data_IF_193515688747
#
_entry.id   IF_193515688747
#
_cell.length_a   1.000
_cell.length_b   1.000
_cell.length_c   1.000
_cell.angle_alpha   90.00
_cell.angle_beta   90.00
_cell.angle_gamma   90.00
#
_symmetry.space_group_name_H-M   'P 1'
#
loop_
_entity.id
_entity.type
_entity.pdbx_description
1 polymer ?
#
# COMPACT_ATOMS: atom_id res chain seq x y z
N UNK A 1 22.10 61.41 25.75
CA UNK A 1 21.42 61.04 26.93
C UNK A 1 22.54 59.57 26.78
N UNK A 2 23.84 59.37 27.37
CA UNK A 2 24.04 59.45 29.27
C UNK A 2 22.79 59.25 30.10
N UNK A 3 22.53 58.36 30.91
CA UNK A 3 24.01 57.72 31.37
C UNK A 3 24.03 56.50 32.06
N UNK A 4 25.37 56.00 32.49
CA UNK A 4 25.22 55.13 33.21
C UNK A 4 24.77 53.76 33.64
N UNK A 5 25.43 52.81 34.66
CA UNK A 5 27.07 52.19 34.51
C UNK A 5 27.13 51.05 34.70
N UNK A 6 28.62 49.81 34.92
CA UNK A 6 29.33 49.32 35.84
C UNK A 6 28.55 47.63 36.50
N UNK A 7 28.97 46.86 36.15
CA UNK A 7 30.48 46.20 36.29
C UNK A 7 30.29 45.71 38.04
N UNK A 8 31.10 44.92 38.32
CA UNK A 8 32.20 44.13 37.53
C UNK A 8 32.49 42.62 38.02
N UNK A 9 33.33 42.33 37.91
CA UNK A 9 34.41 40.70 38.47
C UNK A 9 34.07 40.17 39.57
N UNK A 10 34.95 38.41 39.60
CA UNK A 10 35.37 37.70 39.61
C UNK A 10 35.19 36.82 40.12
N UNK A 11 35.61 35.39 40.32
CA UNK A 11 36.54 34.39 39.35
C UNK A 11 36.65 33.44 38.85
N UNK A 12 37.44 32.56 38.99
CA UNK A 12 37.94 30.71 39.00
C UNK A 12 39.32 30.13 39.63
N UNK A 13 39.55 29.45 39.57
CA UNK A 13 39.06 27.89 39.35
C UNK A 13 39.38 26.47 40.06
N UNK A 14 39.10 25.51 39.56
CA UNK A 14 40.31 24.40 39.31
C UNK A 14 40.67 23.62 40.58
N UNK A 15 40.02 22.05 40.74
CA UNK A 15 40.86 20.82 40.91
C UNK A 15 40.68 19.50 41.18
N UNK A 16 41.37 18.62 40.93
CA UNK A 16 40.59 16.97 40.31
C UNK A 16 41.76 15.94 41.30
N UNK A 17 40.64 14.85 41.39
CA UNK A 17 41.18 14.22 42.15
C UNK A 17 40.19 12.90 42.86
N UNK A 18 40.73 11.65 43.20
CA UNK A 18 40.28 11.22 44.17
C UNK A 18 39.60 9.74 44.12
N UNK A 19 39.89 8.04 43.13
CA UNK A 19 39.68 7.20 43.44
C UNK A 19 39.15 6.22 45.32
N UNK A 20 38.25 6.09 45.10
CA UNK A 20 37.59 4.77 45.75
C UNK A 20 38.48 4.24 47.41
N UNK A 21 37.60 2.98 48.13
CA UNK A 21 37.61 2.69 49.23
C UNK A 21 37.08 2.84 50.48
N UNK A 22 36.88 1.95 51.31
CA UNK A 22 36.35 0.81 51.79
C UNK A 22 35.45 0.54 52.61
N UNK A 23 34.54 -0.80 53.14
CA UNK A 23 34.61 -1.78 54.17
C UNK A 23 33.31 -1.30 55.28
N UNK A 24 32.32 -1.67 54.81
CA UNK A 24 31.53 -2.70 56.31
C UNK A 24 30.67 -3.38 55.50
N UNK A 25 30.21 -4.83 56.19
CA UNK A 25 30.47 -5.46 57.25
C UNK A 25 28.86 -5.36 58.17
N UNK A 26 27.86 -5.90 58.34
CA UNK A 26 27.86 -7.61 58.25
C UNK A 26 26.91 -7.94 58.11
N UNK A 27 26.23 -9.10 57.87
CA UNK A 27 25.01 -10.06 58.41
C UNK A 27 24.01 -10.56 57.29
N UNK A 28 23.85 -12.08 57.84
CA UNK A 28 23.87 -12.81 56.70
C UNK A 28 21.85 -13.72 57.28
N UNK A 29 21.71 -14.08 56.36
CA UNK A 29 20.99 -15.31 56.52
C UNK A 29 20.93 -15.93 55.64
N UNK A 30 20.76 -17.39 54.94
CA UNK A 30 20.50 -18.27 53.62
C UNK A 30 19.33 -19.14 54.34
N UNK A 31 18.18 -18.99 53.20
CA UNK A 31 16.99 -19.81 53.50
C UNK A 31 16.86 -20.14 52.37
N UNK A 32 17.06 -22.10 52.28
CA UNK A 32 16.72 -22.38 50.93
C UNK A 32 15.07 -22.98 51.40
N UNK A 33 13.86 -22.69 50.34
CA UNK A 33 12.87 -23.42 50.82
C UNK A 33 12.11 -23.01 49.45
N UNK A 34 10.98 -24.00 48.59
CA UNK A 34 10.99 -23.98 47.79
C UNK A 34 9.58 -23.17 48.05
N UNK A 35 8.98 -22.10 46.91
CA UNK A 35 8.09 -21.49 46.60
C UNK A 35 7.99 -21.15 45.41
N UNK A 36 6.53 -22.11 44.94
CA UNK A 36 6.51 -21.58 43.03
C UNK A 36 5.52 -20.58 42.96
N UNK A 37 5.10 -19.64 42.69
CA UNK A 37 4.74 -18.25 42.03
C UNK A 37 4.94 -17.49 43.72
N UNK A 38 6.03 -16.00 43.16
CA UNK A 38 5.43 -15.19 41.96
C UNK A 38 5.82 -15.19 41.51
N UNK A 39 5.50 -14.61 39.96
CA UNK A 39 6.16 -14.24 38.93
C UNK A 39 6.37 -12.45 39.12
N UNK A 40 7.20 -12.04 39.05
CA UNK A 40 7.73 -10.62 38.91
C UNK A 40 7.63 -10.62 37.46
N UNK A 41 6.53 -10.25 36.78
CA UNK A 41 5.83 -10.23 35.05
C UNK A 41 5.75 -9.17 34.52
N UNK A 42 6.44 -7.51 34.98
CA UNK A 42 6.60 -6.80 33.89
C UNK A 42 7.10 -6.27 32.97
N UNK A 43 8.53 -7.23 33.36
CA UNK A 43 9.44 -6.65 32.84
C UNK A 43 10.15 -7.33 31.36
N UNK A 44 9.70 -8.79 31.53
CA UNK A 44 10.23 -9.57 30.40
C UNK A 44 9.30 -10.13 29.42
N UNK A 45 8.28 -8.91 28.91
CA UNK A 45 6.58 -9.15 29.00
C UNK A 45 6.09 -8.09 27.65
N UNK A 46 6.75 -7.37 27.14
CA UNK A 46 6.33 -6.94 26.03
C UNK A 46 6.47 -7.27 24.69
N UNK A 47 7.64 -7.32 24.02
CA UNK A 47 7.37 -8.30 22.63
C UNK A 47 7.79 -9.70 22.72
N UNK A 48 7.97 -10.50 23.50
CA UNK A 48 7.06 -12.10 23.60
C UNK A 48 5.88 -12.00 24.24
N UNK A 49 5.27 -11.12 24.63
CA UNK A 49 3.66 -11.26 24.65
C UNK A 49 2.57 -10.47 23.73
N UNK A 50 3.29 -9.94 22.79
CA UNK A 50 2.56 -8.99 21.50
C UNK A 50 2.96 -10.54 20.69
N UNK A 51 3.74 -10.97 20.39
CA UNK A 51 4.25 -12.81 19.79
C UNK A 51 3.04 -13.48 20.04
N UNK A 52 3.24 -13.83 20.90
CA UNK A 52 2.47 -14.75 22.11
C UNK A 52 0.81 -14.86 21.51
N UNK A 53 0.64 -12.96 22.06
CA UNK A 53 -0.86 -12.58 21.63
C UNK A 53 -1.25 -12.78 19.44
N UNK A 54 -0.66 -12.44 18.90
CA UNK A 54 -0.33 -12.62 17.38
C UNK A 54 -0.04 -14.00 17.14
N UNK A 55 0.57 -14.79 17.73
CA UNK A 55 0.55 -16.50 17.41
C UNK A 55 -0.56 -17.20 17.99
N UNK A 56 -0.87 -16.74 19.26
CA UNK A 56 -1.87 -17.12 20.07
C UNK A 56 -1.65 -18.23 20.92
N UNK A 57 -0.13 -18.29 20.81
CA UNK A 57 0.76 -19.41 22.13
C UNK A 57 1.86 -18.92 21.27
N UNK A 58 3.05 -18.95 22.51
CA UNK A 58 4.28 -18.60 22.16
C UNK A 58 4.95 -20.17 21.45
N UNK A 59 5.99 -19.94 20.40
CA UNK A 59 6.76 -20.63 19.87
C UNK A 59 6.78 -22.05 20.63
N UNK A 60 6.29 -23.11 20.27
CA UNK A 60 7.14 -24.47 20.79
C UNK A 60 7.35 -25.69 19.64
N UNK A 61 7.62 -25.22 18.50
CA UNK A 61 7.79 -26.76 17.30
C UNK A 61 8.84 -25.84 16.56
N UNK A 62 10.12 -26.52 16.72
CA UNK A 62 11.24 -26.34 14.96
C UNK A 62 10.35 -26.82 13.54
N UNK A 63 11.51 -26.38 12.72
CA UNK A 63 10.75 -26.25 11.40
C UNK A 63 10.33 -28.26 11.30
N UNK A 64 11.13 -29.01 11.74
CA UNK A 64 11.44 -30.35 11.32
C UNK A 64 9.81 -31.14 12.09
N UNK A 65 9.09 -30.19 13.11
CA UNK A 65 8.64 -30.42 14.14
C UNK A 65 7.31 -30.43 12.64
N UNK A 66 7.32 -28.59 12.73
CA UNK A 66 5.92 -27.81 12.06
C UNK A 66 5.61 -29.25 10.25
N UNK A 67 6.76 -29.61 9.60
CA UNK A 67 6.84 -30.35 8.77
C UNK A 67 5.92 -31.49 8.83
N UNK A 68 6.55 -32.33 9.81
CA UNK A 68 5.75 -33.47 10.58
C UNK A 68 4.56 -33.56 10.90
N UNK A 69 4.19 -32.49 11.12
CA UNK A 69 2.99 -32.39 11.73
C UNK A 69 1.79 -32.33 10.81
N UNK A 70 2.10 -31.47 10.08
CA UNK A 70 1.76 -30.67 8.59
C UNK A 70 1.78 -32.36 8.25
N UNK A 71 2.43 -33.76 7.77
CA UNK A 71 2.36 -34.43 7.34
C UNK A 71 3.42 -34.33 5.86
N UNK A 72 3.94 -33.52 5.53
CA UNK A 72 4.54 -33.26 4.35
C UNK A 72 6.33 -33.00 4.92
N UNK A 73 7.07 -32.81 3.55
CA UNK A 73 8.27 -32.94 4.06
C UNK A 73 9.01 -31.36 4.20
N UNK A 74 9.98 -31.48 5.38
CA UNK A 74 10.36 -30.14 4.83
C UNK A 74 10.96 -29.22 3.46
N UNK A 75 10.97 -29.58 2.94
CA UNK A 75 11.11 -28.42 1.49
C UNK A 75 9.70 -28.02 1.21
N UNK A 76 8.53 -28.46 1.75
CA UNK A 76 7.08 -28.01 1.27
C UNK A 76 7.20 -26.87 2.23
N UNK A 77 7.24 -27.18 3.85
CA UNK A 77 7.10 -26.83 4.78
C UNK A 77 8.12 -25.10 4.51
N UNK A 78 8.97 -25.20 4.30
CA UNK A 78 10.42 -24.33 4.13
C UNK A 78 10.16 -23.42 2.20
N UNK A 79 9.38 -24.15 1.27
CA UNK A 79 8.65 -23.53 0.25
C UNK A 79 7.36 -22.73 0.88
N UNK A 80 6.44 -23.20 1.96
CA UNK A 80 5.50 -22.39 2.50
C UNK A 80 5.83 -21.18 3.19
N UNK A 81 6.86 -21.10 4.28
CA UNK A 81 7.30 -20.01 4.66
C UNK A 81 7.86 -19.23 4.24
N UNK A 82 8.97 -19.49 3.10
CA UNK A 82 9.58 -18.42 1.64
C UNK A 82 8.70 -17.90 1.22
N UNK A 83 7.37 -18.50 0.87
CA UNK A 83 5.60 -17.66 -0.12
C UNK A 83 5.52 -17.38 0.50
N UNK A 84 5.64 -17.06 2.22
CA UNK A 84 4.60 -15.75 3.00
C UNK A 84 6.18 -15.07 3.43
N UNK A 85 7.36 -15.06 2.61
CA UNK A 85 8.40 -13.52 2.50
C UNK A 85 8.99 -13.81 3.56
N UNK A 86 8.81 -14.53 4.53
CA UNK A 86 10.01 -14.84 5.89
C UNK A 86 10.98 -15.53 5.59
N UNK A 87 12.17 -14.97 6.12
CA UNK A 87 13.70 -15.41 6.25
C UNK A 87 13.52 -16.96 6.35
N UNK A 88 14.79 -18.03 5.82
CA UNK A 88 15.24 -19.18 6.46
C UNK A 88 15.87 -19.58 7.66
N UNK A 89 14.72 -20.38 8.71
CA UNK A 89 14.59 -20.76 9.85
C UNK A 89 15.78 -21.99 9.91
N UNK A 90 16.33 -21.88 10.81
CA UNK A 90 17.08 -23.40 11.37
C UNK A 90 16.40 -24.53 11.34
N UNK A 91 16.55 -26.07 10.97
CA UNK A 91 15.34 -27.19 11.05
C UNK A 91 15.17 -27.70 12.54
N UNK A 92 16.38 -27.22 13.87
CA UNK A 92 16.27 -27.27 15.22
C UNK A 92 15.83 -26.39 15.82
N UNK A 93 15.33 -25.04 15.03
CA UNK A 93 15.59 -24.06 15.90
C UNK A 93 13.97 -23.77 15.92
N UNK A 94 13.62 -23.04 17.50
CA UNK A 94 11.82 -23.44 17.94
C UNK A 94 11.27 -22.14 17.54
N UNK A 95 10.49 -21.85 16.09
CA UNK A 95 10.15 -21.10 15.90
C UNK A 95 8.32 -21.12 15.80
N UNK A 96 7.78 -22.16 15.55
CA UNK A 96 6.27 -22.44 14.68
C UNK A 96 5.29 -22.91 16.10
N UNK A 97 4.41 -22.51 15.79
CA UNK A 97 3.47 -22.97 16.39
C UNK A 97 2.19 -23.99 15.90
N UNK A 98 1.27 -24.61 16.75
CA UNK A 98 0.39 -25.28 15.62
C UNK A 98 -0.76 -24.67 14.75
N UNK A 99 -0.85 -22.87 14.82
CA UNK A 99 -1.40 -22.15 13.74
C UNK A 99 -0.66 -22.32 12.73
N UNK A 100 0.67 -22.48 12.99
CA UNK A 100 1.94 -22.36 11.35
C UNK A 100 1.30 -24.08 11.18
N UNK A 101 1.32 -24.91 11.61
CA UNK A 101 0.63 -26.33 11.37
C UNK A 101 -0.85 -26.11 10.70
N UNK A 102 -2.03 -25.83 10.74
CA UNK A 102 -3.21 -25.64 10.26
C UNK A 102 -2.58 -24.84 9.10
N UNK A 103 -1.90 -23.66 9.29
CA UNK A 103 -1.86 -23.22 7.87
C UNK A 103 -1.20 -23.53 6.37
N UNK A 104 0.18 -24.43 7.14
CA UNK A 104 0.42 -25.29 6.19
C UNK A 104 -0.27 -26.67 6.20
N UNK A 105 -1.29 -27.15 6.99
CA UNK A 105 -1.89 -28.09 6.50
C UNK A 105 -3.12 -27.43 5.39
N UNK A 106 -3.26 -26.57 5.48
CA UNK A 106 -4.41 -26.27 4.79
C UNK A 106 -3.96 -25.85 2.92
N UNK A 107 -2.57 -25.36 3.43
CA UNK A 107 -1.80 -25.69 2.14
C UNK A 107 -1.48 -26.84 1.04
N UNK A 108 -1.39 -27.61 2.27
CA UNK A 108 -0.84 -29.26 1.59
C UNK A 108 -1.89 -29.40 0.81
N UNK A 109 -3.39 -29.56 1.65
CA UNK A 109 -4.86 -29.68 0.80
C UNK A 109 -4.91 -29.45 -0.61
N UNK A 110 -4.69 -28.11 -0.81
CA UNK A 110 -4.43 -27.44 -1.77
C UNK A 110 -3.79 -28.12 -2.98
N UNK A 111 -2.49 -28.10 -2.35
CA UNK A 111 -1.56 -28.45 -3.42
C UNK A 111 -1.64 -30.60 -3.92
N UNK A 112 -2.69 -31.31 -3.15
CA UNK A 112 -2.25 -32.39 -3.43
C UNK A 112 -4.06 -32.45 -4.49
N UNK A 113 -4.89 -31.47 -3.96
CA UNK A 113 -5.39 -31.40 -4.65
C UNK A 113 -5.66 -30.89 -6.50
N UNK A 114 -4.11 -30.23 -6.70
CA UNK A 114 -4.04 -29.87 -7.57
C UNK A 114 -2.48 -30.14 -8.04
N UNK A 115 -2.52 -31.31 -7.61
CA UNK A 115 -1.31 -32.26 -7.84
C UNK A 115 -0.80 -33.09 -9.59
N UNK A 116 -2.28 -33.25 -10.02
CA UNK A 116 -2.41 -33.65 -11.52
C UNK A 116 -1.74 -32.35 -12.78
N UNK A 117 -1.31 -31.57 -12.23
CA UNK A 117 -0.76 -30.10 -12.89
C UNK A 117 0.07 -29.25 -11.97
N UNK A 118 1.40 -29.21 -12.40
CA UNK A 118 2.30 -28.83 -11.40
C UNK A 118 1.93 -27.23 -11.80
N UNK A 119 1.00 -26.88 -12.55
CA UNK A 119 1.12 -25.54 -13.13
C UNK A 119 0.20 -24.83 -12.28
N UNK A 120 -0.91 -25.64 -11.10
CA UNK A 120 -1.75 -25.76 -10.45
C UNK A 120 -1.21 -25.68 -9.25
N UNK A 121 -0.14 -26.51 -8.59
CA UNK A 121 0.53 -26.22 -7.39
C UNK A 121 0.96 -24.76 -7.26
N UNK A 122 1.75 -24.63 -8.31
CA UNK A 122 2.58 -23.15 -8.37
C UNK A 122 1.74 -22.67 -8.32
N UNK A 123 0.60 -22.17 -8.52
CA UNK A 123 -0.37 -21.36 -8.44
C UNK A 123 -0.55 -21.01 -7.28
N UNK A 124 -1.42 -21.78 -6.24
CA UNK A 124 -1.19 -22.50 -4.85
C UNK A 124 -0.34 -21.50 -3.83
N UNK A 125 1.37 -21.96 -4.67
CA UNK A 125 2.43 -20.94 -3.93
C UNK A 125 2.00 -19.29 -4.19
N UNK A 126 2.16 -19.02 -5.88
CA UNK A 126 1.85 -17.42 -5.93
C UNK A 126 0.45 -16.93 -5.43
N UNK A 127 -0.19 -16.99 -4.75
CA UNK A 127 -1.70 -17.05 -3.80
C UNK A 127 -1.10 -16.27 -2.76
N UNK A 128 -0.64 -17.69 -2.14
CA UNK A 128 0.08 -17.18 -0.88
C UNK A 128 1.24 -16.12 -0.77
N UNK A 129 1.92 -15.70 -1.96
CA UNK A 129 2.95 -14.79 -2.25
C UNK A 129 2.12 -13.23 -2.46
N UNK A 130 1.07 -13.04 -3.16
CA UNK A 130 0.08 -11.80 -3.24
C UNK A 130 -0.17 -11.55 -2.47
N UNK A 131 -0.48 -12.70 -1.02
CA UNK A 131 -1.19 -12.62 0.37
C UNK A 131 0.00 -11.94 0.87
N UNK A 132 0.73 -12.29 1.08
CA UNK A 132 2.41 -11.94 2.06
C UNK A 132 2.71 -10.91 1.71
N UNK A 133 2.93 -10.28 -0.34
CA UNK A 133 3.10 -8.83 -0.52
C UNK A 133 2.22 -7.88 -0.27
N UNK A 134 1.27 -8.04 0.43
CA UNK A 134 0.15 -7.01 0.76
C UNK A 134 0.14 -7.19 1.85
N UNK A 135 0.12 -8.14 2.97
CA UNK A 135 0.30 -7.74 3.94
C UNK A 135 1.76 -7.21 5.06
N UNK A 136 2.89 -7.48 4.50
CA UNK A 136 3.87 -7.02 4.89
C UNK A 136 3.74 -5.06 4.77
N UNK A 137 3.19 -4.73 3.78
CA UNK A 137 2.73 -3.36 3.18
C UNK A 137 1.79 -3.21 4.41
N UNK A 138 0.78 -3.50 4.31
CA UNK A 138 -0.41 -3.50 5.48
C UNK A 138 0.27 -3.07 6.61
N UNK A 139 0.67 -4.10 7.29
CA UNK A 139 0.75 -4.08 8.85
C UNK A 139 1.57 -2.98 9.19
N UNK A 140 3.34 -2.47 8.29
CA UNK A 140 4.23 -1.52 8.22
C UNK A 140 3.31 0.28 8.05
N UNK A 141 1.88 -0.04 7.38
CA UNK A 141 1.66 0.98 7.23
C UNK A 141 -0.27 1.23 8.55
N UNK A 142 -0.34 0.41 8.74
CA UNK A 142 -1.43 0.47 10.37
C UNK A 142 -0.37 0.67 11.25
N UNK A 143 1.18 0.28 11.65
CA UNK A 143 1.95 0.27 12.71
C UNK A 143 2.00 2.03 12.79
N UNK A 144 2.71 2.51 11.33
CA UNK A 144 3.43 3.95 11.28
C UNK A 144 1.93 5.06 11.29
N UNK A 145 0.96 4.41 10.74
CA UNK A 145 -0.18 5.17 11.16
C UNK A 145 -0.71 5.37 12.69
N UNK A 146 -0.77 4.44 13.50
CA UNK A 146 -1.37 4.30 14.66
C UNK A 146 0.36 5.11 15.81
N UNK A 147 1.18 5.18 15.59
CA UNK A 147 2.68 5.65 15.79
C UNK A 147 2.25 7.15 15.74
N UNK A 148 1.97 7.46 14.20
CA UNK A 148 1.95 9.21 14.09
C UNK A 148 0.49 9.79 14.89
N UNK A 149 -0.47 8.78 14.86
CA UNK A 149 -1.88 9.60 15.49
C UNK A 149 -1.10 9.63 17.20
N UNK A 150 -0.14 8.83 17.37
CA UNK A 150 0.09 9.16 18.74
C UNK A 150 1.24 9.90 19.53
N UNK A 151 1.48 10.33 18.23
CA UNK A 151 2.83 11.75 17.98
C UNK A 151 1.99 12.82 18.29
N UNK A 152 1.25 12.87 17.22
CA UNK A 152 0.36 14.30 17.29
C UNK A 152 -0.81 14.35 18.57
N UNK A 153 -1.80 13.03 18.58
CA UNK A 153 -2.97 13.25 19.73
C UNK A 153 -2.41 13.89 21.15
N UNK A 154 -0.64 13.09 21.70
CA UNK A 154 0.05 12.84 23.05
C UNK A 154 0.95 14.30 23.02
N UNK A 155 1.34 14.49 22.02
CA UNK A 155 2.49 15.36 21.60
C UNK A 155 3.93 14.63 22.28
N UNK A 156 4.12 13.53 21.93
CA UNK A 156 4.96 12.90 21.83
C UNK A 156 6.77 12.78 21.09
N UNK A 157 7.64 13.14 21.35
CA UNK A 157 8.43 12.60 20.13
C UNK A 157 8.41 10.96 19.64
N UNK A 158 9.02 10.68 18.29
CA UNK A 158 8.62 9.95 17.64
C UNK A 158 9.13 8.37 18.42
N UNK A 159 10.21 8.47 20.07
CA UNK A 159 10.64 7.52 20.23
C UNK A 159 9.72 7.10 21.27
N UNK A 160 8.73 7.96 21.72
CA UNK A 160 7.82 7.85 23.35
C UNK A 160 6.82 7.43 22.40
N UNK A 161 6.16 7.81 21.16
CA UNK A 161 5.41 7.37 20.26
C UNK A 161 5.24 5.45 19.49
N UNK A 162 6.52 5.07 19.49
CA UNK A 162 6.95 4.12 19.04
C UNK A 162 6.77 3.23 20.59
N UNK A 163 7.50 3.47 21.58
CA UNK A 163 7.26 2.91 23.06
C UNK A 163 5.59 2.72 23.38
N UNK A 164 4.86 3.75 23.25
CA UNK A 164 3.39 4.01 23.57
C UNK A 164 2.49 3.05 22.53
N UNK A 165 3.10 2.59 21.49
CA UNK A 165 2.47 1.75 20.39
C UNK A 165 2.78 0.70 20.24
N UNK A 166 3.95 0.16 21.02
CA UNK A 166 3.90 -1.44 21.57
C UNK A 166 3.02 -1.64 22.47
N UNK A 167 3.09 -0.84 23.68
CA UNK A 167 2.19 -0.93 24.72
C UNK A 167 0.49 -1.04 24.55
N UNK A 168 -0.06 -0.66 23.35
CA UNK A 168 -1.12 -0.66 23.21
C UNK A 168 -1.58 -1.29 21.78
N UNK A 169 -0.55 -1.96 21.00
CA UNK A 169 -0.93 -2.84 19.79
C UNK A 169 -1.80 -4.07 19.76
N UNK A 170 -2.09 -4.30 20.94
CA UNK A 170 -2.80 -5.82 21.29
C UNK A 170 -4.43 -5.56 21.10
N UNK A 171 -4.70 -3.93 21.95
CA UNK A 171 -5.79 -3.88 22.01
C UNK A 171 -6.72 -3.44 20.32
N UNK A 172 -5.47 -3.39 19.62
CA UNK A 172 -6.00 -2.98 17.75
C UNK A 172 -5.97 -4.18 17.15
N UNK A 173 -5.08 -5.54 17.82
CA UNK A 173 -5.39 -6.91 16.65
C UNK A 173 -6.72 -7.05 16.53
N UNK A 174 -7.53 -7.54 17.07
CA UNK A 174 -8.50 -8.31 17.28
C UNK A 174 -10.07 -7.02 16.38
N UNK A 175 -9.86 -5.81 16.32
CA UNK A 175 -10.52 -4.63 15.20
C UNK A 175 -9.55 -5.01 13.98
N UNK A 176 -8.62 -4.64 13.93
CA UNK A 176 -7.67 -4.73 12.73
C UNK A 176 -8.21 -6.32 11.94
N UNK A 177 -7.82 -7.27 12.46
CA UNK A 177 -7.92 -9.21 12.13
C UNK A 177 -9.44 -9.32 11.51
N UNK A 178 -10.57 -8.28 12.30
CA UNK A 178 -11.88 -8.07 12.03
C UNK A 178 -12.25 -7.36 10.60
N UNK A 179 -11.58 -6.14 10.75
CA UNK A 179 -11.45 -5.38 9.51
C UNK A 179 -11.10 -6.41 7.98
N UNK A 180 -10.00 -6.33 8.19
CA UNK A 180 -9.06 -7.09 6.97
C UNK A 180 -9.96 -8.30 6.18
N UNK A 181 -10.73 -8.98 7.29
CA UNK A 181 -11.53 -10.37 6.80
C UNK A 181 -12.72 -9.44 5.94
N UNK A 182 -13.77 -8.33 6.84
CA UNK A 182 -14.39 -7.36 5.97
C UNK A 182 -14.11 -7.00 4.60
N UNK A 183 -13.15 -6.17 4.93
CA UNK A 183 -12.72 -5.74 3.26
C UNK A 183 -12.47 -6.29 2.39
N UNK A 184 -11.59 -7.74 2.63
CA UNK A 184 -11.35 -9.22 2.12
C UNK A 184 -12.54 -9.33 1.32
N UNK A 185 -13.84 -9.75 1.82
CA UNK A 185 -14.58 -10.29 1.82
C UNK A 185 -15.42 -8.95 0.73
N UNK A 186 -15.72 -7.92 0.92
CA UNK A 186 -16.57 -6.74 0.38
C UNK A 186 -15.32 -6.76 -1.17
N UNK A 187 -13.99 -6.59 -1.35
CA UNK A 187 -13.65 -6.88 -2.48
C UNK A 187 -13.67 -8.41 -3.45
N UNK A 188 -13.55 -9.28 -2.73
CA UNK A 188 -14.03 -10.74 -3.27
C UNK A 188 -15.57 -10.43 -3.65
N UNK A 189 -16.38 -10.12 -3.38
CA UNK A 189 -17.77 -9.88 -4.01
C UNK A 189 -17.85 -9.04 -4.88
N UNK A 190 -17.26 -7.66 -5.09
CA UNK A 190 -16.91 -7.07 -5.64
C UNK A 190 -16.24 -7.39 -7.09
N UNK A 191 -15.24 -8.04 -6.91
CA UNK A 191 -14.26 -8.87 -8.42
C UNK A 191 -15.48 -9.91 -8.66
N UNK A 192 -16.39 -10.76 -8.22
CA UNK A 192 -16.52 -11.49 -8.35
C UNK A 192 -18.10 -11.03 -9.26
N UNK A 193 -18.74 -9.98 -8.77
CA UNK A 193 -20.22 -9.13 -9.45
C UNK A 193 -19.21 -8.61 -11.25
N UNK A 194 -18.12 -8.01 -10.72
CA UNK A 194 -18.09 -7.54 -12.20
C UNK A 194 -17.30 -8.63 -13.49
N UNK A 195 -16.50 -9.34 -12.75
CA UNK A 195 -15.82 -11.23 -13.50
C UNK A 195 -17.46 -11.05 -14.16
N UNK A 196 -18.55 -11.39 -13.51
CA UNK A 196 -19.80 -12.01 -14.28
C UNK A 196 -20.75 -11.32 -15.46
N UNK A 197 -20.95 -9.85 -15.01
CA UNK A 197 -20.62 -8.72 -15.72
C UNK A 197 -20.21 -8.72 -16.63
N UNK A 198 -18.88 -8.51 -17.44
CA UNK A 198 -17.81 -9.13 -18.11
C UNK A 198 -17.77 -10.67 -18.70
N UNK A 199 -17.63 -11.17 -18.12
CA UNK A 199 -18.40 -12.64 -19.08
C UNK A 199 -19.69 -12.79 -19.78
N UNK A 200 -20.92 -12.20 -19.20
CA UNK A 200 -22.02 -12.13 -19.60
C UNK A 200 -22.20 -11.18 -20.99
N UNK A 201 -21.40 -10.10 -20.74
CA UNK A 201 -21.12 -8.96 -22.18
C UNK A 201 -20.32 -9.60 -22.82
N UNK A 202 -19.33 -10.21 -22.95
CA UNK A 202 -17.88 -10.62 -23.87
C UNK A 202 -19.06 -12.29 -25.42
N UNK A 203 -18.17 -12.24 -26.18
CA UNK A 203 -18.40 -12.95 -27.14
C UNK A 203 -17.39 -13.83 -27.40
N UNK A 204 -16.86 -14.91 -28.00
CA UNK A 204 -15.73 -15.48 -28.27
C UNK A 204 -14.43 -14.69 -28.77
N UNK A 205 -13.68 -14.61 -27.87
CA UNK A 205 -12.22 -13.53 -28.36
C UNK A 205 -11.15 -14.61 -28.96
N UNK A 206 -10.78 -13.98 -29.86
CA UNK A 206 -9.87 -14.66 -30.44
C UNK A 206 -8.31 -15.03 -29.69
N UNK A 207 -8.22 -15.72 -28.92
CA UNK A 207 -7.19 -16.27 -27.98
C UNK A 207 -5.86 -16.43 -28.65
N UNK A 208 -5.06 -15.99 -28.94
CA UNK A 208 -3.75 -16.23 -29.77
C UNK A 208 -2.32 -15.93 -28.09
N UNK A 209 -1.56 -16.42 -28.07
CA UNK A 209 -0.30 -16.46 -27.38
C UNK A 209 0.02 -15.20 -27.09
N UNK A 210 0.01 -14.38 -27.97
CA UNK A 210 0.83 -13.15 -27.83
C UNK A 210 0.03 -12.07 -27.26
N UNK A 211 -1.23 -12.03 -27.37
CA UNK A 211 -2.22 -11.08 -26.82
C UNK A 211 -2.42 -10.89 -25.36
N UNK A 212 -2.52 -9.79 -25.18
CA UNK A 212 -2.61 -9.17 -23.85
C UNK A 212 -4.65 -9.94 -23.15
N UNK A 213 -4.54 -10.23 -22.29
CA UNK A 213 -6.18 -11.03 -21.98
C UNK A 213 -6.82 -9.95 -21.57
N UNK A 214 -6.56 -9.12 -20.86
CA UNK A 214 -7.53 -7.78 -20.21
C UNK A 214 -7.93 -6.50 -21.15
N UNK A 215 -8.91 -6.24 -21.95
CA UNK A 215 -9.11 -5.19 -22.32
C UNK A 215 -9.44 -4.24 -21.22
N UNK A 216 -8.96 -3.11 -20.76
CA UNK A 216 -9.32 -2.12 -19.34
C UNK A 216 -8.93 -0.79 -20.35
N UNK A 217 -10.11 0.36 -19.70
CA UNK A 217 -9.91 1.62 -19.81
C UNK A 217 -8.97 2.24 -18.14
N UNK A 218 -7.81 2.93 -18.86
CA UNK A 218 -7.10 3.15 -17.97
C UNK A 218 -6.18 4.92 -18.39
N UNK A 219 -5.99 5.12 -17.01
CA UNK A 219 -5.69 6.60 -16.68
C UNK A 219 -4.37 7.25 -16.02
N UNK A 220 -3.93 8.28 -16.36
CA UNK A 220 -3.01 8.92 -15.91
C UNK A 220 -3.42 9.99 -14.99
N UNK A 221 -3.16 11.04 -13.75
CA UNK A 221 -3.39 12.49 -13.57
C UNK A 221 -2.19 12.73 -12.94
N UNK A 222 -1.67 13.61 -13.20
CA UNK A 222 -0.36 14.28 -12.89
C UNK A 222 -0.42 15.87 -12.51
N UNK A 223 0.40 16.18 -11.09
CA UNK A 223 0.36 17.66 -11.05
C UNK A 223 1.71 18.38 -11.88
N UNK A 224 0.81 19.39 -12.69
CA UNK A 224 1.12 20.35 -13.04
C UNK A 224 2.75 20.96 -12.34
N UNK A 225 3.83 21.13 -12.72
CA UNK A 225 5.18 21.77 -12.38
C UNK A 225 5.45 21.24 -10.90
N UNK A 226 5.06 20.10 -10.37
CA UNK A 226 5.38 19.45 -8.74
C UNK A 226 6.39 20.19 -8.20
N UNK A 227 7.69 19.72 -8.78
CA UNK A 227 9.00 20.04 -9.13
C UNK A 227 9.64 21.62 -8.47
N UNK A 228 8.82 22.26 -9.50
CA UNK A 228 9.05 23.85 -9.06
C UNK A 228 7.86 24.22 -7.94
N UNK A 229 6.57 23.76 -7.70
CA UNK A 229 6.23 24.25 -6.43
C UNK A 229 6.47 23.55 -5.20
N UNK A 230 7.46 22.16 -4.98
CA UNK A 230 7.71 21.71 -4.14
C UNK A 230 9.22 22.61 -3.37
N UNK A 231 10.18 22.96 -4.67
CA UNK A 231 11.21 24.33 -4.31
C UNK A 231 10.53 25.35 -3.48
N UNK A 232 9.57 25.79 -3.22
CA UNK A 232 8.90 26.75 -2.52
C UNK A 232 8.30 26.75 -1.19
N UNK A 233 7.85 25.11 -1.18
CA UNK A 233 7.33 24.50 0.28
C UNK A 233 7.99 24.31 1.54
N UNK A 234 7.42 24.23 2.50
CA UNK A 234 7.85 23.59 3.45
C UNK A 234 7.71 22.23 3.54
N UNK A 235 8.40 21.08 4.04
CA UNK A 235 7.77 19.84 4.21
C UNK A 235 6.30 19.26 4.83
N UNK A 236 5.75 20.30 5.64
CA UNK A 236 4.79 19.81 6.26
C UNK A 236 3.62 20.17 4.27
N UNK A 237 3.45 21.52 4.60
CA UNK A 237 2.82 22.26 3.47
C UNK A 237 3.17 20.73 2.23
N UNK A 238 4.31 20.73 1.66
CA UNK A 238 4.39 19.52 0.65
C UNK A 238 3.58 18.48 0.99
N UNK A 239 3.58 17.85 2.11
CA UNK A 239 2.80 16.53 2.61
C UNK A 239 1.13 16.66 2.48
N UNK A 240 1.13 17.89 2.85
CA UNK A 240 -0.41 18.25 3.26
C UNK A 240 -1.30 18.35 1.43
N UNK A 241 -0.33 18.76 0.59
CA UNK A 241 -0.71 18.64 -0.57
C UNK A 241 -0.88 17.45 -1.42
N UNK A 242 0.60 16.70 -1.14
CA UNK A 242 0.24 14.99 -1.57
C UNK A 242 -0.67 14.41 -1.27
N UNK A 243 -1.30 14.52 0.32
CA UNK A 243 -2.26 13.58 0.97
C UNK A 243 -3.63 14.24 0.08
N UNK A 244 -3.92 15.52 0.08
CA UNK A 244 -4.79 15.94 0.06
C UNK A 244 -5.62 15.55 -1.58
N UNK A 245 -4.30 15.66 -2.27
CA UNK A 245 -4.11 15.02 -3.36
C UNK A 245 -4.42 13.35 -4.01
N UNK A 246 -4.20 12.64 -2.90
CA UNK A 246 -4.15 11.28 -3.39
C UNK A 246 -5.57 11.14 -2.70
N UNK A 247 -6.05 11.78 -1.62
CA UNK A 247 -7.34 11.40 -0.70
C UNK A 247 -8.42 11.65 -1.79
N UNK A 248 -8.35 13.36 -2.59
CA UNK A 248 -9.28 13.55 -3.59
C UNK A 248 -9.14 12.79 -4.58
N UNK A 249 -7.93 12.07 -5.42
CA UNK A 249 -8.17 11.20 -6.43
C UNK A 249 -9.28 9.49 -5.81
N UNK A 250 -8.48 9.11 -4.83
CA UNK A 250 -9.31 7.96 -4.21
C UNK A 250 -10.39 7.75 -4.35
N UNK A 251 -11.21 9.20 -3.53
CA UNK A 251 -12.66 9.24 -3.08
C UNK A 251 -12.93 9.19 -4.78
N UNK A 252 -12.81 10.16 -5.83
CA UNK A 252 -13.20 10.59 -7.17
C UNK A 252 -13.39 9.07 -7.57
N UNK A 253 -12.16 8.05 -8.24
CA UNK A 253 -12.05 6.92 -8.40
C UNK A 253 -12.97 6.40 -7.81
N UNK A 254 -12.71 5.78 -6.55
CA UNK A 254 -13.77 5.01 -5.93
C UNK A 254 -15.18 4.70 -5.89
N UNK A 255 -15.76 6.31 -5.77
CA UNK A 255 -16.73 6.68 -5.47
C UNK A 255 -17.43 6.07 -7.19
N UNK A 256 -16.89 5.95 -8.05
CA UNK A 256 -17.55 5.96 -8.87
C UNK A 256 -17.60 5.00 -10.28
N UNK A 257 -16.57 3.31 -8.97
CA UNK A 257 -16.63 2.36 -9.12
C UNK A 257 -15.23 1.80 -10.14
N UNK A 258 -14.08 2.49 -10.36
CA UNK A 258 -12.46 2.58 -11.04
C UNK A 258 -12.03 2.43 -9.91
N UNK A 259 -11.07 1.91 -10.20
CA UNK A 259 -9.81 1.23 -8.87
C UNK A 259 -8.87 2.28 -9.13
N UNK A 260 -7.57 2.68 -8.03
CA UNK A 260 -6.66 3.63 -8.12
C UNK A 260 -5.57 2.24 -7.83
N UNK A 261 -4.55 2.03 -9.31
CA UNK A 261 -3.55 0.73 -9.49
C UNK A 261 -2.15 1.18 -8.17
N UNK A 262 -1.85 2.86 -8.64
CA UNK A 262 -0.73 3.22 -7.99
C UNK A 262 -0.47 4.88 -7.73
N UNK A 263 -0.06 5.08 -7.16
CA UNK A 263 0.27 6.60 -6.91
C UNK A 263 2.17 6.57 -7.20
N UNK A 264 2.52 7.65 -7.84
CA UNK A 264 3.98 7.59 -8.32
C UNK A 264 4.63 9.19 -8.06
N UNK A 265 4.91 9.30 -6.95
CA UNK A 265 4.94 10.35 -6.54
C UNK A 265 3.41 11.25 -6.58
N UNK A 266 4.03 12.91 -7.52
CA UNK A 266 2.94 13.53 -7.81
C UNK A 266 1.71 12.73 -8.80
N UNK A 267 1.59 11.64 -9.32
CA UNK A 267 0.89 10.63 -10.36
C UNK A 267 0.23 9.78 -9.65
N UNK A 268 -1.31 9.66 -10.26
CA UNK A 268 -1.95 8.81 -9.56
C UNK A 268 -2.21 8.10 -11.14
N UNK A 269 -1.96 6.35 -10.84
CA UNK A 269 -2.39 5.66 -11.83
C UNK A 269 -3.90 5.06 -11.57
N UNK A 270 -4.95 5.17 -12.37
CA UNK A 270 -6.37 4.29 -12.24
C UNK A 270 -6.60 3.55 -13.55
N UNK A 271 -7.53 2.04 -12.90
CA UNK A 271 -8.37 1.22 -13.95
C UNK A 271 -9.66 1.29 -13.84
N UNK A 272 -10.27 1.47 -15.07
CA UNK A 272 -11.41 0.57 -14.92
C UNK A 272 -11.55 -0.52 -15.96
N UNK A 273 -13.21 -1.18 -15.43
CA UNK A 273 -13.46 -2.15 -16.56
C UNK A 273 -14.39 -1.86 -18.01
N UNK A 274 -14.80 -0.67 -17.98
CA UNK A 274 -15.56 0.00 -18.93
C UNK A 274 -15.27 1.73 -18.84
N UNK A 275 -15.42 2.13 -19.83
CA UNK A 275 -14.82 3.47 -20.73
C UNK A 275 -15.45 4.49 -19.94
N UNK A 276 -16.78 4.55 -20.20
CA UNK A 276 -17.50 5.37 -20.07
C UNK A 276 -17.45 6.04 -18.22
N UNK A 277 -16.85 4.75 -17.01
CA UNK A 277 -16.95 5.19 -16.19
C UNK A 277 -15.32 5.79 -16.14
N UNK A 278 -14.78 5.26 -16.99
CA UNK A 278 -12.79 6.12 -17.25
C UNK A 278 -13.38 7.37 -16.84
N UNK A 279 -13.76 7.44 -18.09
CA UNK A 279 -14.28 9.40 -18.91
C UNK A 279 -14.93 10.21 -17.48
N UNK A 280 -15.99 9.41 -16.92
CA UNK A 280 -16.91 10.43 -15.93
C UNK A 280 -15.46 10.29 -14.82
N UNK A 281 -14.90 9.80 -14.47
CA UNK A 281 -13.77 9.38 -13.20
C UNK A 281 -12.63 11.07 -14.08
N UNK A 282 -11.78 10.23 -14.60
CA UNK A 282 -10.82 11.92 -15.39
C UNK A 282 -11.68 12.51 -15.69
N UNK A 283 -12.69 13.31 -16.38
CA UNK A 283 -13.16 14.20 -16.41
C UNK A 283 -13.88 14.78 -14.85
N UNK A 284 -14.13 14.22 -13.73
CA UNK A 284 -14.37 14.37 -12.90
C UNK A 284 -13.13 14.77 -11.59
N UNK A 285 -12.02 14.17 -11.64
CA UNK A 285 -11.06 14.42 -11.50
C UNK A 285 -10.43 15.44 -11.61
N UNK A 286 -10.22 15.89 -12.98
CA UNK A 286 -9.87 17.35 -13.06
C UNK A 286 -10.26 18.29 -12.78
N UNK A 287 -11.71 18.20 -12.95
CA UNK A 287 -12.91 18.91 -12.08
C UNK A 287 -12.97 19.68 -10.74
N UNK A 288 -13.01 18.00 -9.95
CA UNK A 288 -12.70 18.27 -8.38
C UNK A 288 -11.07 19.24 -7.76
N UNK A 289 -9.87 18.52 -8.45
CA UNK A 289 -8.75 18.89 -7.78
C UNK A 289 -8.21 20.66 -8.31
N UNK A 290 -8.97 20.97 -9.08
CA UNK A 290 -9.18 22.34 -9.86
C UNK A 290 -10.33 23.23 -9.54
N UNK A 291 -11.05 22.90 -8.02
CA UNK A 291 -11.99 23.53 -7.59
C UNK A 291 -11.36 24.89 -6.33
N UNK A 292 -11.70 25.44 -5.71
CA UNK A 292 -11.31 26.36 -4.69
C UNK A 292 -9.91 27.18 -4.77
N UNK A 293 -9.71 27.44 -3.45
CA UNK A 293 -8.71 28.58 -3.43
C UNK A 293 -7.59 27.78 -3.68
N UNK A 294 -6.98 26.23 -2.90
CA UNK A 294 -6.22 26.10 -2.76
C UNK A 294 -5.91 25.06 -4.46
N UNK A 295 -6.85 24.77 -4.93
CA UNK A 295 -6.70 24.15 -6.90
C UNK A 295 -4.96 23.74 -7.29
N UNK A 296 -5.18 22.25 -7.50
CA UNK A 296 -3.80 21.72 -7.65
C UNK A 296 -4.41 21.65 -9.14
N UNK A 297 -3.44 22.27 -10.02
CA UNK A 297 -3.51 22.24 -11.51
C UNK A 297 -2.76 21.13 -11.71
N UNK A 298 -3.93 20.11 -12.81
CA UNK A 298 -3.45 18.64 -12.69
C UNK A 298 -3.35 18.89 -14.18
N UNK A 299 -2.69 17.33 -14.56
CA UNK A 299 -2.60 17.07 -16.48
C UNK A 299 -3.17 15.83 -16.65
N UNK A 300 -3.69 15.09 -17.70
CA UNK A 300 -4.50 14.04 -17.44
C UNK A 300 -4.56 13.10 -19.13
N UNK A 301 -4.39 12.08 -18.76
CA UNK A 301 -4.68 10.90 -20.14
C UNK A 301 -5.20 9.77 -19.86
N UNK A 302 -5.95 9.36 -20.70
CA UNK A 302 -7.14 8.08 -20.61
C UNK A 302 -6.94 7.26 -21.86
N UNK A 303 -6.73 5.96 -21.71
CA UNK A 303 -6.69 5.03 -23.20
C UNK A 303 -7.46 4.14 -22.68
N UNK A 304 -8.28 3.49 -23.53
CA UNK A 304 -8.31 1.73 -23.38
C UNK A 304 -7.94 1.02 -24.80
N UNK A 305 -7.50 -0.10 -23.92
CA UNK A 305 -6.70 -0.95 -24.28
C UNK A 305 -6.38 -2.47 -24.07
N UNK A 306 -5.77 -3.53 -24.71
CA UNK A 306 -5.27 -4.94 -23.80
C UNK A 306 -3.79 -4.54 -22.95
N UNK A 307 -4.15 -5.26 -21.50
CA UNK A 307 -2.88 -5.09 -20.39
C UNK A 307 -3.09 -6.37 -19.72
N UNK A 308 -1.82 -6.66 -19.09
CA UNK A 308 -1.67 -7.74 -18.26
C UNK A 308 -2.10 -6.73 -16.59
N UNK A 309 -2.27 -7.74 -15.78
CA UNK A 309 -2.87 -7.13 -14.56
C UNK A 309 -1.69 -8.16 -13.60
N UNK A 310 -0.67 -8.13 -13.13
CA UNK A 310 0.17 -8.93 -12.24
C UNK A 310 0.84 -7.86 -10.88
N UNK A 311 0.72 -8.65 -9.95
CA UNK A 311 0.69 -8.25 -8.37
C UNK A 311 0.35 -6.67 -7.71
N UNK A 312 -0.56 -6.53 -7.89
CA UNK A 312 -0.98 -5.49 -8.03
C UNK A 312 -1.69 -4.67 -9.00
N UNK A 313 -0.14 -4.23 -10.04
CA UNK A 313 0.30 -3.22 -10.72
C UNK A 313 -0.44 -3.74 -12.28
N UNK A 314 -0.11 -2.94 -13.16
CA UNK A 314 -0.97 -2.83 -14.41
C UNK A 314 0.39 -2.49 -15.90
N UNK A 315 0.53 -3.36 -16.54
CA UNK A 315 1.89 -3.59 -17.72
C UNK A 315 0.86 -3.83 -19.63
N UNK A 316 2.07 -2.65 -20.26
CA UNK A 316 1.78 -3.03 -21.59
C UNK A 316 1.79 -2.07 -22.40
N UNK A 317 1.97 -1.92 -23.72
CA UNK A 317 1.90 -0.67 -24.65
C UNK A 317 0.83 0.00 -24.35
N UNK A 318 -0.29 0.25 -23.74
CA UNK A 318 -1.71 0.42 -23.43
C UNK A 318 -1.04 1.77 -22.07
N UNK A 319 -0.39 1.23 -21.42
CA UNK A 319 0.25 1.58 -20.30
C UNK A 319 1.35 3.08 -20.60
N UNK A 320 2.03 2.65 -21.32
CA UNK A 320 2.97 3.54 -21.95
C UNK A 320 2.69 4.32 -22.77
N UNK A 321 1.73 4.39 -23.72
CA UNK A 321 0.78 5.50 -24.10
C UNK A 321 0.23 6.30 -23.54
N UNK A 322 -0.73 5.82 -22.58
CA UNK A 322 -1.10 6.93 -21.38
C UNK A 322 -0.39 7.47 -20.46
N UNK A 323 0.92 6.88 -20.29
CA UNK A 323 1.85 7.72 -19.75
C UNK A 323 2.42 8.78 -20.62
N UNK A 324 2.52 8.59 -21.79
CA UNK A 324 3.01 10.01 -22.76
C UNK A 324 2.42 10.66 -23.05
N UNK A 325 0.96 10.11 -23.11
CA UNK A 325 -0.36 11.13 -23.59
C UNK A 325 -0.28 12.31 -22.37
N UNK A 326 -0.11 11.66 -21.06
CA UNK A 326 -0.13 12.60 -20.01
C UNK A 326 1.42 13.60 -20.02
N UNK A 327 2.55 13.12 -20.11
CA UNK A 327 3.49 13.99 -20.87
C UNK A 327 3.15 15.11 -21.76
N UNK A 328 2.14 14.98 -22.89
CA UNK A 328 1.47 15.56 -24.03
C UNK A 328 0.32 16.51 -23.48
N UNK A 329 -0.25 16.22 -21.80
CA UNK A 329 -1.44 17.35 -21.56
C UNK A 329 -1.36 18.41 -20.96
N UNK A 330 -1.77 19.25 -21.57
CA UNK A 330 -1.79 21.00 -20.95
C UNK A 330 -1.94 20.74 -19.69
N UNK A 331 -2.23 21.85 -18.68
CA UNK A 331 -2.64 22.02 -17.73
C UNK A 331 -4.30 22.53 -17.84
N UNK A 332 -4.88 20.79 -17.04
CA UNK A 332 -6.19 21.32 -17.23
C UNK A 332 -6.76 20.69 -18.34
N UNK A 333 -5.49 19.87 -19.41
CA UNK A 333 -6.33 19.24 -20.57
C UNK A 333 -6.22 17.86 -19.82
N UNK A 334 -6.78 16.91 -20.90
CA UNK A 334 -6.91 15.53 -20.43
C UNK A 334 -6.78 15.36 -22.63
N UNK A 335 -5.98 14.19 -22.37
CA UNK A 335 -5.24 13.60 -23.72
C UNK A 335 -5.31 11.65 -23.66
N UNK A 336 -6.34 11.36 -24.79
CA UNK A 336 -6.52 10.34 -25.54
C UNK A 336 -5.71 9.83 -26.51
N UNK A 337 -5.52 8.62 -26.86
CA UNK A 337 -5.47 7.94 -28.73
C UNK A 337 -6.69 8.16 -29.22
N UNK A 338 -6.50 7.64 -30.63
CA UNK A 338 -7.62 8.08 -31.66
C UNK A 338 -8.77 6.92 -30.95
N UNK A 339 -8.06 6.06 -30.77
CA UNK A 339 -8.78 4.70 -30.65
C UNK A 339 -10.30 4.55 -29.65
N UNK A 340 -9.52 5.12 -28.50
CA UNK A 340 -10.60 5.41 -27.27
C UNK A 340 -11.27 6.97 -27.60
N UNK A 341 -10.46 7.84 -28.28
CA UNK A 341 -11.62 9.06 -28.49
C UNK A 341 -12.74 8.41 -29.65
N UNK A 342 -12.63 7.73 -30.53
CA UNK A 342 -13.29 7.12 -31.20
C UNK A 342 -14.45 6.42 -30.59
N UNK A 343 -14.44 5.55 -29.42
CA UNK A 343 -14.83 4.37 -28.92
C UNK A 343 -15.81 5.44 -28.33
N UNK A 344 -15.36 6.54 -27.50
CA UNK A 344 -15.99 7.53 -26.38
C UNK A 344 -17.54 8.33 -27.80
N UNK A 345 -16.91 8.38 -28.38
CA UNK A 345 -17.29 9.32 -29.85
C UNK A 345 -19.04 8.10 -30.34
N UNK A 346 -18.55 6.69 -30.30
CA UNK A 346 -19.77 6.08 -30.63
C UNK A 346 -20.36 5.52 -29.81
N UNK A 347 -20.09 5.63 -28.38
CA UNK A 347 -20.93 5.14 -27.07
C UNK A 347 -22.08 6.21 -27.09
N UNK A 348 -23.35 5.76 -26.37
CA UNK A 348 -24.43 6.06 -25.98
C UNK A 348 -24.53 7.35 -25.10
N UNK A 349 -23.32 7.55 -24.62
CA UNK A 349 -22.97 8.59 -23.75
C UNK A 349 -21.88 10.06 -24.12
N UNK A 350 -21.75 9.67 -25.73
CA UNK A 350 -21.13 10.68 -26.23
C UNK A 350 -21.38 12.29 -26.19
N UNK A 351 -22.79 12.39 -26.49
CA UNK A 351 -23.49 13.92 -25.53
C UNK A 351 -22.53 14.82 -24.02
N UNK A 352 -22.50 13.74 -23.95
CA UNK A 352 -21.55 14.03 -22.26
C UNK A 352 -20.58 14.42 -22.71
N UNK A 353 -19.82 14.52 -23.79
CA UNK A 353 -17.83 14.78 -23.90
C UNK A 353 -17.75 15.78 -25.03
N UNK A 354 -17.23 16.66 -25.22
CA UNK A 354 -16.36 17.36 -26.69
C UNK A 354 -15.29 16.18 -26.66
N UNK A 355 -14.77 16.28 -27.48
CA UNK A 355 -13.45 15.45 -28.38
C UNK A 355 -13.16 15.77 -29.24
N UNK A 356 -11.56 16.13 -29.57
CA UNK A 356 -11.49 16.80 -30.44
C UNK A 356 -9.54 16.23 -31.41
N UNK A 357 -9.16 15.86 -32.39
CA UNK A 357 -8.06 15.99 -32.50
C UNK A 357 -7.02 17.50 -32.20
N UNK A 358 -5.91 16.88 -31.66
CA UNK A 358 -5.13 18.13 -31.02
C UNK A 358 -3.81 17.81 -32.36
N UNK A 359 -3.02 19.14 -31.89
CA UNK A 359 -1.53 18.57 -33.11
C UNK A 359 -0.91 17.60 -32.85
N UNK A 360 -0.02 17.10 -33.92
CA UNK A 360 1.10 16.09 -33.25
C UNK A 360 1.91 16.57 -32.62
N UNK A 361 2.74 15.51 -32.03
CA UNK A 361 3.73 15.50 -30.51
C UNK A 361 4.44 14.79 -30.90
N UNK A 362 5.67 14.72 -30.21
CA UNK A 362 6.70 13.69 -30.31
C UNK A 362 6.82 13.13 -29.07
N UNK A 363 6.48 11.69 -28.84
CA UNK A 363 6.43 11.03 -27.32
C UNK A 363 7.54 10.02 -27.36
N UNK A 364 8.25 10.73 -26.66
CA UNK A 364 9.67 10.08 -26.26
C UNK A 364 9.65 8.15 -25.83
N UNK A 365 9.82 7.70 -27.24
CA UNK A 365 9.79 5.97 -26.91
C UNK A 365 8.73 5.45 -28.10
N UNK A 366 7.86 6.41 -28.10
CA UNK A 366 6.50 6.18 -29.25
C UNK A 366 7.10 6.92 -31.15
N UNK A 367 7.03 8.04 -30.96
CA UNK A 367 7.65 8.91 -31.68
C UNK A 367 6.94 10.00 -32.38
N UNK A 368 6.67 10.22 -33.44
CA UNK A 368 5.21 10.96 -33.50
C UNK A 368 3.69 10.64 -33.11
N UNK A 369 2.90 10.88 -32.43
CA UNK A 369 1.72 10.76 -32.14
C UNK A 369 1.14 11.65 -32.21
N UNK A 370 -0.64 11.57 -32.38
CA UNK A 370 -1.60 12.92 -32.68
C UNK A 370 -2.56 12.14 -31.35
N UNK A 371 -2.57 13.45 -30.06
CA UNK A 371 -3.52 13.38 -29.18
C UNK A 371 -5.30 13.38 -29.39
N UNK A 372 -5.93 13.24 -28.85
CA UNK A 372 -6.99 13.80 -29.03
C UNK A 372 -7.36 14.31 -27.72
N UNK A 373 -8.04 15.58 -27.12
CA UNK A 373 -8.55 16.02 -26.51
C UNK A 373 -10.08 15.10 -25.52
N UNK A 374 -10.26 15.52 -24.35
CA UNK A 374 -11.53 14.90 -23.81
C UNK A 374 -11.63 16.16 -23.11
N UNK A 375 -13.05 16.54 -23.08
CA UNK A 375 -13.57 17.18 -21.83
C UNK A 375 -14.85 16.86 -21.63
N UNK A 376 -16.08 17.19 -20.13
CA UNK A 376 -16.79 17.34 -20.40
C UNK A 376 -17.47 18.22 -20.57
N UNK A 377 -18.83 18.09 -21.68
CA UNK A 377 -19.83 19.03 -21.61
C UNK A 377 -20.78 19.57 -20.45
N UNK A 378 -20.28 21.01 -19.86
CA UNK A 378 -21.35 21.46 -18.76
C UNK A 378 -22.80 21.08 -20.09
N UNK A 379 -23.30 20.79 -18.92
CA UNK A 379 -25.25 21.06 -19.15
C UNK A 379 -25.35 22.53 -19.82
N UNK A 380 -26.00 22.95 -20.64
CA UNK A 380 -25.97 24.47 -20.93
C UNK A 380 -27.22 24.60 -20.00
N UNK A 381 -26.90 25.72 -19.60
CA UNK A 381 -27.89 26.27 -18.55
C UNK A 381 -29.38 27.09 -19.73
N UNK A 382 -30.09 26.48 -19.09
CA UNK A 382 -31.95 26.56 -19.40
C UNK A 382 -32.02 28.41 -19.54
#
# INVERSE_FOLDING_TARGET
MTLDSQASEELAPDSRGGVSQQMAHQGAHRVEGEAAAEVDSAERTTLVGHESLLLGAPPSLTLTELAQRAGTSMEVAQKFWRAMGFADVQPDEVRFTDQDVAALQDTVALLDETSDSSLASASVLELLRAQSYTMDRLVLWELETFVTDLSERLGLDDTAARLVALDRIDGLVELLSRQLTYVWRRHMASILGRTDAEVSTRGREDTGPDLYPLIRSLGFVDIVSFTQRAQGMSKAALTHMLEDFENTARDVITSRGARVVKTIGDAVMYISDDLLIAADVVTALVEELQKGPDAIRVRASLVEGRVISRSGDVFGPTVNLASRLVDAAEPGGIRLDESTAMAILRSPEAGRYRVGQCHEVVAKGLGQIVPWSLERTSPTRP
#
